data_IF_782038037976
#
_entry.id   IF_782038037976
#
_cell.length_a   1.000
_cell.length_b   1.000
_cell.length_c   1.000
_cell.angle_alpha   90.00
_cell.angle_beta   90.00
_cell.angle_gamma   90.00
#
_symmetry.space_group_name_H-M   'P 1'
#
loop_
_entity.id
_entity.type
_entity.pdbx_description
1 polymer ?
#
# COMPACT_ATOMS: atom_id res chain seq x y z
N UNK A 1 -5.86 -8.84 21.66
CA UNK A 1 -4.65 -7.61 20.53
C UNK A 1 -4.68 -8.46 19.00
N UNK A 2 -5.18 -7.20 18.11
CA UNK A 2 -5.41 -8.04 16.52
C UNK A 2 -3.58 -8.32 16.41
N UNK A 3 -3.26 -9.28 16.12
CA UNK A 3 -1.60 -9.90 15.71
C UNK A 3 -1.65 -8.88 14.38
N UNK A 4 -0.24 -8.48 14.53
CA UNK A 4 0.23 -7.63 13.30
C UNK A 4 0.69 -8.16 12.36
N UNK A 5 0.25 -8.01 10.84
CA UNK A 5 1.37 -8.59 9.83
C UNK A 5 2.22 -8.14 8.95
N UNK A 6 3.12 -8.90 8.73
CA UNK A 6 4.31 -7.73 8.56
C UNK A 6 4.58 -8.31 6.93
N UNK A 7 4.32 -7.71 5.98
CA UNK A 7 5.24 -7.33 4.64
C UNK A 7 6.06 -7.01 4.26
N UNK A 8 7.28 -7.64 3.60
CA UNK A 8 8.03 -6.76 3.35
C UNK A 8 8.13 -7.12 1.50
N UNK A 9 8.30 -5.76 0.75
CA UNK A 9 7.95 -5.51 -0.54
C UNK A 9 9.32 -4.94 -0.78
N UNK A 10 10.06 -5.76 -2.13
CA UNK A 10 11.32 -5.99 -2.86
C UNK A 10 10.68 -5.36 -4.28
N UNK A 11 11.49 -4.30 -4.73
CA UNK A 11 11.37 -4.36 -6.02
C UNK A 11 12.69 -4.62 -7.01
N UNK A 12 12.92 -5.59 -7.92
CA UNK A 12 13.63 -4.96 -9.00
C UNK A 12 13.52 -5.04 -10.54
N UNK A 13 13.85 -3.87 -10.99
CA UNK A 13 13.90 -3.38 -12.43
C UNK A 13 14.94 -4.06 -12.83
N UNK A 14 14.77 -4.94 -14.18
CA UNK A 14 15.49 -5.36 -15.70
C UNK A 14 15.44 -4.84 -16.95
N UNK A 15 16.34 -4.17 -17.13
CA UNK A 15 16.35 -3.45 -18.23
C UNK A 15 16.64 -3.69 -19.36
N UNK A 16 18.03 -5.14 -19.35
CA UNK A 16 18.54 -5.31 -20.54
C UNK A 16 18.75 -6.69 -20.84
N UNK A 17 17.66 -7.06 -19.78
CA UNK A 17 17.41 -8.87 -19.40
C UNK A 17 16.33 -9.91 -19.62
N UNK A 18 16.28 -11.04 -20.63
CA UNK A 18 14.84 -11.34 -20.30
C UNK A 18 14.69 -11.54 -18.24
N UNK A 19 13.26 -11.42 -18.62
CA UNK A 19 12.67 -11.83 -16.74
C UNK A 19 12.91 -12.83 -16.44
N UNK A 20 12.97 -13.89 -17.14
CA UNK A 20 13.11 -15.35 -16.99
C UNK A 20 14.86 -15.29 -16.90
N UNK A 21 15.62 -15.21 -17.06
CA UNK A 21 16.65 -15.07 -16.29
C UNK A 21 17.30 -14.92 -14.79
N UNK A 22 16.72 -13.36 -14.68
CA UNK A 22 16.57 -12.83 -13.19
C UNK A 22 15.84 -13.71 -12.46
N UNK A 23 14.53 -13.71 -13.14
CA UNK A 23 13.69 -14.87 -12.28
C UNK A 23 14.42 -15.98 -11.66
N UNK A 24 15.28 -16.73 -12.52
CA UNK A 24 15.48 -18.47 -11.99
C UNK A 24 16.59 -17.73 -11.09
N UNK A 25 17.46 -16.59 -10.98
CA UNK A 25 18.77 -16.15 -9.54
C UNK A 25 17.77 -15.81 -8.62
N UNK A 26 16.41 -15.16 -8.62
CA UNK A 26 15.68 -14.58 -7.26
C UNK A 26 14.88 -15.93 -6.90
N UNK A 27 14.43 -17.19 -8.04
CA UNK A 27 13.85 -18.17 -7.40
C UNK A 27 14.58 -19.04 -6.86
N UNK A 28 16.11 -19.43 -6.84
CA UNK A 28 16.98 -20.03 -6.40
C UNK A 28 17.16 -19.77 -4.98
N UNK A 29 16.86 -18.71 -4.21
CA UNK A 29 16.82 -17.80 -2.79
C UNK A 29 15.78 -17.77 -2.43
N UNK A 30 14.98 -18.27 -2.98
CA UNK A 30 13.49 -18.31 -2.05
C UNK A 30 13.18 -20.11 -1.94
N UNK A 31 12.55 -19.99 -0.58
CA UNK A 31 11.86 -20.91 0.10
C UNK A 31 10.65 -21.59 -0.70
N UNK A 32 9.42 -22.00 -0.66
CA UNK A 32 8.67 -22.36 -0.72
C UNK A 32 7.71 -20.77 -1.32
N UNK A 33 7.58 -20.83 -2.48
CA UNK A 33 6.90 -19.88 -3.04
C UNK A 33 5.91 -19.97 -4.14
N UNK A 34 5.00 -18.63 -4.39
CA UNK A 34 3.54 -18.26 -5.39
C UNK A 34 4.66 -17.73 -6.28
N UNK A 35 4.25 -17.76 -8.06
CA UNK A 35 4.78 -17.02 -8.64
C UNK A 35 3.55 -16.49 -9.72
N UNK A 36 3.30 -15.20 -9.84
CA UNK A 36 2.22 -14.76 -10.36
C UNK A 36 2.78 -13.71 -11.31
N UNK A 37 1.91 -13.64 -12.35
CA UNK A 37 2.48 -12.66 -13.49
C UNK A 37 1.23 -11.60 -13.88
N UNK A 38 1.53 -10.52 -13.39
CA UNK A 38 0.69 -9.36 -13.94
C UNK A 38 -0.37 -9.34 -12.90
N UNK A 39 -0.42 -9.99 -11.94
CA UNK A 39 -1.66 -10.23 -10.90
C UNK A 39 -2.06 -8.78 -10.93
N UNK A 40 -3.51 -8.78 -10.90
CA UNK A 40 -4.62 -7.94 -9.73
C UNK A 40 -4.38 -7.90 -8.77
N UNK A 41 -5.02 -6.80 -7.76
CA UNK A 41 -5.32 -6.69 -6.44
C UNK A 41 -5.80 -7.89 -5.64
N UNK A 42 -6.66 -8.73 -6.22
CA UNK A 42 -7.33 -9.36 -5.66
C UNK A 42 -6.97 -10.77 -5.42
N UNK A 43 -6.08 -10.93 -6.75
CA UNK A 43 -5.36 -11.96 -7.17
C UNK A 43 -4.06 -12.28 -6.68
N UNK A 44 -3.17 -10.52 -6.01
CA UNK A 44 -2.12 -10.84 -5.11
C UNK A 44 -2.24 -10.99 -3.66
N UNK A 45 -3.45 -10.36 -3.10
CA UNK A 45 -3.79 -10.67 -1.56
C UNK A 45 -4.55 -12.26 -1.80
N UNK A 46 -5.11 -12.46 -2.38
CA UNK A 46 -5.70 -13.96 -2.04
C UNK A 46 -4.72 -14.87 -1.41
N UNK A 47 -3.89 -14.98 -2.79
CA UNK A 47 -2.58 -15.53 -2.93
C UNK A 47 -1.37 -16.08 -1.83
N UNK A 48 -1.79 -13.99 -1.38
CA UNK A 48 -0.57 -13.79 -0.20
C UNK A 48 -1.47 -14.17 1.20
N UNK A 49 -2.54 -14.32 1.56
CA UNK A 49 -3.31 -14.95 2.33
C UNK A 49 -2.83 -16.30 2.39
N UNK A 50 -2.89 -17.30 1.68
CA UNK A 50 -2.84 -18.27 1.23
C UNK A 50 -1.20 -18.38 2.05
N UNK A 51 -0.38 -17.79 1.55
CA UNK A 51 0.78 -18.03 1.72
C UNK A 51 1.23 -17.67 3.40
N UNK A 52 0.42 -16.77 3.56
CA UNK A 52 1.06 -15.68 5.27
C UNK A 52 0.30 -17.11 5.84
N UNK A 53 -0.99 -17.79 5.91
CA UNK A 53 -1.16 -19.03 6.73
C UNK A 53 -1.54 -18.68 8.18
N UNK A 54 -0.67 -19.24 9.28
CA UNK A 54 -0.34 -18.68 10.84
C UNK A 54 0.71 -18.26 10.87
N UNK A 55 1.57 -17.84 9.88
CA UNK A 55 2.96 -16.56 10.02
C UNK A 55 2.29 -15.16 10.11
N UNK A 56 3.12 -14.61 10.85
CA UNK A 56 2.92 -13.08 10.99
C UNK A 56 3.41 -12.19 9.66
N UNK A 57 5.28 -12.93 8.83
CA UNK A 57 5.78 -12.34 8.09
C UNK A 57 5.59 -13.18 6.80
N UNK A 58 5.76 -11.92 5.82
CA UNK A 58 5.67 -12.86 4.38
C UNK A 58 6.28 -11.73 3.55
N UNK A 59 6.76 -11.86 2.34
CA UNK A 59 7.76 -10.90 1.49
C UNK A 59 7.00 -11.29 0.02
N UNK A 60 6.68 -10.41 -0.49
CA UNK A 60 6.23 -9.99 -2.11
C UNK A 60 7.24 -9.48 -2.42
N UNK A 61 8.10 -10.28 -3.52
CA UNK A 61 9.16 -9.70 -5.01
C UNK A 61 8.62 -9.49 -6.23
N UNK A 62 8.95 -8.40 -6.19
CA UNK A 62 8.16 -7.51 -7.65
C UNK A 62 9.65 -7.69 -8.55
N UNK A 63 9.72 -8.05 -9.68
CA UNK A 63 10.25 -8.08 -10.94
C UNK A 63 9.67 -7.83 -11.80
N UNK A 64 10.60 -6.47 -12.40
CA UNK A 64 9.81 -5.86 -13.56
C UNK A 64 10.47 -5.43 -15.01
N UNK A 65 9.85 -5.28 -15.87
CA UNK A 65 10.80 -4.70 -17.37
C UNK A 65 9.23 -3.34 -17.51
N UNK A 66 9.49 -3.14 -18.87
CA UNK A 66 8.82 -2.08 -19.49
C UNK A 66 7.46 -2.92 -20.18
N UNK A 67 7.57 -4.28 -19.90
CA UNK A 67 6.19 -5.15 -20.54
C UNK A 67 5.38 -5.70 -19.98
N UNK A 68 6.29 -6.33 -19.00
CA UNK A 68 5.59 -7.69 -17.65
C UNK A 68 6.47 -7.21 -16.37
N UNK A 69 5.41 -7.43 -15.35
CA UNK A 69 6.10 -7.97 -13.85
C UNK A 69 5.20 -9.28 -13.49
N UNK A 70 6.67 -9.60 -12.78
CA UNK A 70 6.18 -11.42 -12.10
C UNK A 70 6.47 -10.65 -10.57
N UNK A 71 5.21 -11.53 -10.06
CA UNK A 71 5.65 -11.50 -8.12
C UNK A 71 5.70 -12.75 -7.79
N UNK A 72 6.12 -12.90 -6.80
CA UNK A 72 6.72 -13.66 -5.86
C UNK A 72 6.42 -13.49 -4.65
N UNK A 73 5.65 -14.33 -3.93
CA UNK A 73 4.75 -14.55 -2.56
C UNK A 73 5.75 -15.68 -2.02
N UNK A 74 6.37 -15.33 -0.92
CA UNK A 74 7.16 -16.43 -0.11
C UNK A 74 7.28 -16.09 1.34
N UNK A 75 7.46 -17.14 2.34
CA UNK A 75 8.00 -16.72 3.72
C UNK A 75 9.31 -16.66 3.92
N UNK A 76 9.71 -17.23 3.15
CA UNK A 76 11.88 -17.51 3.47
C UNK A 76 12.17 -17.12 2.24
N UNK A 77 13.23 -16.49 2.49
CA UNK A 77 14.58 -15.20 1.47
C UNK A 77 15.60 -15.72 2.30
N UNK A 78 16.27 -15.70 1.32
CA UNK A 78 17.34 -15.85 1.82
C UNK A 78 19.11 -15.29 0.93
N UNK A 79 19.21 -14.15 1.44
CA UNK A 79 20.70 -13.83 0.23
C UNK A 79 20.20 -13.54 -0.86
N UNK A 80 19.08 -12.24 -0.80
CA UNK A 80 19.09 -11.39 -1.96
C UNK A 80 19.26 -10.72 -2.37
N UNK A 81 19.84 -10.02 -3.88
CA UNK A 81 20.43 -9.36 -4.47
C UNK A 81 19.80 -7.73 -3.97
N UNK A 82 20.84 -6.57 -4.00
CA UNK A 82 20.33 -5.48 -3.46
C UNK A 82 19.21 -5.08 -4.95
N UNK A 83 17.80 -4.80 -3.98
CA UNK A 83 16.79 -4.30 -4.70
C UNK A 83 17.14 -3.14 -5.28
N UNK A 84 16.18 -2.34 -6.42
CA UNK A 84 16.17 -1.21 -6.25
C UNK A 84 15.24 -0.24 -5.34
N UNK A 85 14.41 -1.29 -5.14
CA UNK A 85 13.83 -0.36 -3.74
C UNK A 85 13.03 -1.43 -2.76
N UNK A 86 13.33 -1.27 -1.77
CA UNK A 86 12.27 -2.29 -0.53
C UNK A 86 12.06 -1.18 0.69
N UNK A 87 10.84 -2.01 1.17
CA UNK A 87 9.45 -1.57 1.95
C UNK A 87 9.30 -2.40 2.92
N UNK A 88 8.95 -1.71 3.91
CA UNK A 88 8.64 -2.73 4.89
C UNK A 88 6.91 -2.27 5.49
N UNK A 89 5.91 -3.19 5.29
CA UNK A 89 4.59 -2.68 5.72
C UNK A 89 4.17 -3.15 7.27
N UNK A 90 3.91 -2.77 8.28
CA UNK A 90 3.27 -3.29 8.98
C UNK A 90 1.72 -2.86 9.21
N UNK A 91 1.30 -3.62 9.45
CA UNK A 91 -0.56 -3.82 9.34
C UNK A 91 -1.06 -4.00 9.95
N UNK A 92 -1.64 -3.46 11.20
CA UNK A 92 -2.55 -3.50 12.12
C UNK A 92 -4.11 -4.06 11.84
N UNK A 93 -4.72 -3.69 10.94
CA UNK A 93 -5.90 -4.25 10.21
C UNK A 93 -6.10 -4.63 9.21
N UNK A 94 -7.41 -5.51 8.89
CA UNK A 94 -7.39 -6.18 7.37
C UNK A 94 -7.99 -5.11 6.27
N UNK A 95 -8.37 -4.20 6.47
CA UNK A 95 -8.67 -3.14 5.82
C UNK A 95 -7.51 -2.56 4.60
N UNK A 96 -6.60 -2.35 5.87
CA UNK A 96 -5.38 -1.72 5.53
C UNK A 96 -4.35 -2.71 4.53
N UNK A 97 -4.65 -4.49 4.59
CA UNK A 97 -3.98 -5.14 3.83
C UNK A 97 -4.68 -5.05 2.23
N UNK A 98 -5.70 -5.04 2.10
CA UNK A 98 -6.21 -4.27 0.50
C UNK A 98 -5.79 -2.80 -0.35
N UNK A 99 -5.40 -1.81 0.63
CA UNK A 99 -4.88 -0.88 0.93
C UNK A 99 -3.26 -1.64 0.47
N UNK A 100 -2.45 -1.78 1.07
CA UNK A 100 -1.30 -2.12 0.71
C UNK A 100 -1.56 -2.95 -0.48
N UNK A 101 -1.78 -4.28 -0.71
CA UNK A 101 -1.93 -4.68 -2.01
C UNK A 101 -2.57 -3.81 -3.04
N UNK A 102 -3.55 -3.08 -3.64
CA UNK A 102 -3.28 -2.30 -4.16
C UNK A 102 -1.86 -1.44 -4.72
N UNK A 103 -1.81 -0.53 -3.90
CA UNK A 103 -0.59 -0.17 -3.50
C UNK A 103 0.94 -0.60 -4.32
N UNK A 104 0.63 -2.19 -3.98
CA UNK A 104 1.88 -2.96 -4.59
C UNK A 104 1.13 -2.82 -6.45
N UNK A 105 0.08 -3.25 -6.18
CA UNK A 105 -0.51 -4.03 -7.71
C UNK A 105 -0.69 -2.74 -8.98
N UNK A 106 -0.97 -2.05 -8.06
CA UNK A 106 -0.71 -0.16 -9.44
C UNK A 106 1.01 0.03 -9.06
N UNK A 107 1.84 -0.27 -8.64
CA UNK A 107 2.99 -0.33 -8.55
C UNK A 107 3.03 1.65 -8.34
N UNK A 108 2.32 1.89 -7.19
CA UNK A 108 2.46 3.02 -6.53
C UNK A 108 2.87 2.84 -5.26
N UNK A 109 3.52 1.17 -4.60
CA UNK A 109 4.41 1.71 -4.06
C UNK A 109 5.98 2.03 -3.78
N UNK A 110 6.76 2.43 -5.13
CA UNK A 110 7.65 3.16 -5.11
C UNK A 110 7.33 4.46 -6.05
N UNK A 111 6.25 5.37 -5.95
CA UNK A 111 5.58 6.44 -6.46
C UNK A 111 6.06 7.57 -5.89
N UNK A 112 6.28 8.42 -6.19
CA UNK A 112 6.08 10.26 -5.55
C UNK A 112 5.26 10.52 -4.72
N UNK A 113 4.11 9.91 -5.02
CA UNK A 113 3.27 9.85 -4.52
C UNK A 113 2.14 8.96 -3.82
N UNK A 114 2.72 8.49 -1.99
CA UNK A 114 2.29 7.31 -1.50
C UNK A 114 0.50 7.74 -1.26
N UNK A 115 0.06 6.74 -0.76
CA UNK A 115 -1.11 6.60 -0.01
C UNK A 115 -1.13 7.60 0.75
N UNK A 116 -0.35 7.88 1.63
CA UNK A 116 0.37 8.83 2.63
C UNK A 116 0.40 10.42 2.51
N UNK A 117 0.74 10.29 1.50
CA UNK A 117 0.68 12.07 0.72
C UNK A 117 -0.95 12.36 0.28
N UNK A 118 -1.76 11.37 -0.63
CA UNK A 118 -3.02 11.81 -0.84
C UNK A 118 -3.57 11.71 0.24
N UNK A 119 -3.60 11.22 1.10
CA UNK A 119 -4.42 11.43 2.23
C UNK A 119 -4.04 12.62 3.10
N UNK A 120 -2.43 12.75 3.22
CA UNK A 120 -2.46 14.35 3.46
C UNK A 120 -2.92 15.36 3.01
N UNK A 121 -3.15 15.06 1.72
CA UNK A 121 -3.56 16.34 1.21
C UNK A 121 -5.11 16.83 1.18
N UNK A 122 -5.53 15.23 0.88
CA UNK A 122 -7.28 15.44 1.15
C UNK A 122 -7.56 16.16 2.34
N UNK A 123 -6.63 15.45 3.78
CA UNK A 123 -7.24 16.18 4.91
C UNK A 123 -6.74 17.52 5.18
N UNK A 124 -5.58 18.23 4.64
CA UNK A 124 -5.01 19.43 4.06
C UNK A 124 -6.50 19.99 3.81
N UNK A 125 -6.62 19.53 2.53
CA UNK A 125 -7.78 19.90 1.50
C UNK A 125 -9.39 20.02 2.25
N UNK A 126 -9.52 19.10 3.73
CA UNK A 126 -11.02 19.42 4.14
C UNK A 126 -10.44 19.90 5.38
N UNK A 127 -9.76 19.93 5.83
CA UNK A 127 -9.75 20.87 7.00
C UNK A 127 -9.25 22.89 6.25
N UNK A 128 -9.23 23.01 5.27
CA UNK A 128 -9.26 24.01 4.38
C UNK A 128 -10.38 24.34 4.25
N UNK A 129 -11.25 23.51 3.84
CA UNK A 129 -13.24 23.35 3.27
C UNK A 129 -13.44 23.69 4.99
N UNK A 130 -13.48 23.14 5.75
CA UNK A 130 -13.71 23.47 7.14
C UNK A 130 -13.68 24.89 7.51
N UNK A 131 -12.90 25.29 7.41
CA UNK A 131 -12.21 26.42 8.21
C UNK A 131 -13.24 27.17 7.30
N UNK A 132 -13.28 27.45 6.08
CA UNK A 132 -13.74 27.90 5.06
C UNK A 132 -15.32 28.03 5.06
N UNK A 133 -16.04 26.81 5.31
CA UNK A 133 -17.14 26.41 5.26
C UNK A 133 -17.79 27.30 6.58
N UNK A 134 -16.92 27.52 7.84
CA UNK A 134 -17.23 28.05 9.15
C UNK A 134 -17.07 29.56 9.07
N UNK A 135 -16.34 30.14 8.01
CA UNK A 135 -15.89 31.43 7.89
C UNK A 135 -17.19 31.51 7.04
N UNK A 136 -17.72 30.91 5.89
CA UNK A 136 -19.38 31.71 5.19
C UNK A 136 -20.25 31.59 6.47
N UNK A 137 -20.51 30.41 7.02
CA UNK A 137 -21.56 30.37 7.64
C UNK A 137 -21.33 31.28 9.23
N UNK A 138 -20.25 31.64 9.43
CA UNK A 138 -20.13 32.81 10.46
C UNK A 138 -20.20 34.08 9.71
N UNK A 139 -20.33 34.27 8.69
CA UNK A 139 -20.42 35.95 7.87
C UNK A 139 -22.02 35.78 7.31
N UNK A 140 -22.04 34.97 7.05
CA UNK A 140 -23.60 35.20 6.10
C UNK A 140 -24.80 34.31 6.83
N UNK A 141 -25.73 34.83 7.39
CA UNK A 141 -26.96 34.30 8.09
C UNK A 141 -28.00 33.23 6.83
N UNK A 142 -27.68 33.47 5.72
CA UNK A 142 -28.24 33.09 4.65
C UNK A 142 -27.83 31.58 4.28
N UNK A 143 -26.74 31.59 4.81
CA UNK A 143 -25.84 30.34 4.58
C UNK A 143 -25.30 29.89 5.90
N UNK A 144 -26.49 30.02 6.93
CA UNK A 144 -26.40 28.99 8.08
C UNK A 144 -26.51 27.17 7.62
N UNK A 145 -27.00 27.50 6.89
CA UNK A 145 -27.32 25.64 6.22
C UNK A 145 -26.17 24.77 6.02
N UNK A 146 -24.83 25.53 5.78
CA UNK A 146 -23.39 25.66 5.78
C UNK A 146 -23.00 24.47 6.62
N UNK A 147 -23.80 24.84 8.12
CA UNK A 147 -23.10 24.36 9.16
C UNK A 147 -23.54 23.20 9.37
N UNK A 148 -24.87 22.14 8.80
CA UNK A 148 -24.94 21.59 9.16
C UNK A 148 -23.79 20.23 8.13
N UNK A 149 -23.30 20.86 7.27
CA UNK A 149 -22.14 20.11 6.88
C UNK A 149 -20.76 19.36 7.25
N UNK A 150 -20.61 20.58 8.44
CA UNK A 150 -19.65 20.84 9.18
C UNK A 150 -18.91 18.70 10.39
N UNK A 151 -20.44 18.47 10.47
CA UNK A 151 -19.82 17.03 10.77
C UNK A 151 -19.42 16.31 9.65
N UNK A 152 -20.28 16.37 8.86
CA UNK A 152 -19.41 15.21 7.53
C UNK A 152 -18.08 15.23 7.27
N UNK A 153 -17.55 17.05 7.14
CA UNK A 153 -15.90 17.26 6.68
C UNK A 153 -15.79 15.93 8.02
N UNK A 154 -16.12 16.16 9.44
CA UNK A 154 -15.06 15.95 10.92
C UNK A 154 -15.26 14.20 10.62
N UNK A 155 -16.23 13.61 9.94
CA UNK A 155 -16.21 12.09 10.03
C UNK A 155 -15.78 11.68 8.65
N UNK A 156 -15.29 12.56 7.68
CA UNK A 156 -14.66 12.38 6.73
C UNK A 156 -13.18 12.32 6.95
N UNK A 157 -12.73 13.12 7.73
CA UNK A 157 -11.49 13.46 8.44
C UNK A 157 -11.17 11.88 9.34
N UNK A 158 -12.04 11.63 10.35
CA UNK A 158 -11.66 10.50 11.06
C UNK A 158 -11.66 9.31 9.94
N UNK A 159 -12.46 9.06 8.81
CA UNK A 159 -12.45 7.93 7.98
C UNK A 159 -10.88 7.77 8.03
N UNK A 160 -10.46 9.14 6.80
CA UNK A 160 -9.34 9.11 6.47
C UNK A 160 -7.97 8.89 7.14
N UNK A 161 -8.12 9.44 8.70
CA UNK A 161 -7.15 9.42 9.48
C UNK A 161 -7.35 7.73 10.13
N UNK A 162 -8.33 7.28 9.81
CA UNK A 162 -8.61 5.41 10.45
C UNK A 162 -7.85 4.64 9.17
N UNK A 163 -8.16 5.53 8.03
CA UNK A 163 -7.28 3.99 6.88
C UNK A 163 -5.41 4.89 7.16
N UNK A 164 -5.11 5.90 7.52
CA UNK A 164 -4.04 5.97 7.44
C UNK A 164 -3.26 5.07 8.47
N UNK A 165 -3.88 5.31 9.46
CA UNK A 165 -3.06 4.20 10.93
C UNK A 165 -3.78 2.67 10.65
N UNK A 166 -4.14 2.46 9.78
CA UNK A 166 -4.20 0.82 9.42
C UNK A 166 -3.02 0.32 8.79
N UNK A 167 -2.07 0.50 8.49
CA UNK A 167 -0.75 0.40 8.41
C UNK A 167 0.71 1.18 8.48
N UNK A 168 1.79 0.91 8.72
CA UNK A 168 2.87 1.87 8.76
C UNK A 168 3.64 1.56 7.65
N UNK A 169 4.20 2.04 6.90
CA UNK A 169 5.31 1.93 5.61
C UNK A 169 7.14 2.47 5.99
N UNK A 170 8.10 1.55 5.65
CA UNK A 170 9.24 2.31 6.09
C UNK A 170 10.02 2.14 5.06
N UNK A 171 11.16 2.28 4.16
CA UNK A 171 11.99 2.18 3.60
C UNK A 171 13.14 1.36 4.36
N UNK A 172 13.54 -0.27 3.60
CA UNK A 172 14.23 -0.88 4.26
C UNK A 172 15.85 -0.41 3.63
#
# INVERSE_FOLDING_TARGET
>A
MAQKIKIVYYLYEVKDEPLGNYAKAVESKLGRFVRLVNPDEYTLMTNFKSILGTSKEAHVIEIRNDISRWFYLTKGVNDLETPKAAYEYEIGKEEALEAVFREIAEGSAHGKLGVDKFSAMLQLLLWGGFLFLSYLGYKNDELEWINSLLPLVLLLSGLIEGFRRGYKKRKK
#
